data_IF_443078622324
#
_entry.id   IF_443078622324
#
_cell.length_a   1.000
_cell.length_b   1.000
_cell.length_c   1.000
_cell.angle_alpha   90.00
_cell.angle_beta   90.00
_cell.angle_gamma   90.00
#
_symmetry.space_group_name_H-M   'P 1'
#
loop_
_entity.id
_entity.type
_entity.pdbx_description
1 polymer ?
#
# COMPACT_ATOMS: atom_id res chain seq x y z
N UNK A 1 3.92 -0.97 34.37
CA UNK A 1 4.44 -0.95 33.53
C UNK A 1 3.82 -0.91 32.06
N UNK A 2 3.52 0.34 31.34
CA UNK A 2 2.82 0.32 30.17
C UNK A 2 4.24 0.52 28.85
N UNK A 3 5.38 -0.56 28.25
CA UNK A 3 6.23 -0.90 28.03
C UNK A 3 5.69 -1.45 27.08
N UNK A 4 6.32 -0.69 25.50
CA UNK A 4 5.68 -1.19 24.06
C UNK A 4 6.62 -1.95 23.55
N UNK A 5 8.10 -1.92 24.04
CA UNK A 5 8.97 -2.80 23.62
C UNK A 5 9.74 -2.63 24.89
N UNK A 6 9.87 -4.16 25.00
CA UNK A 6 11.57 -3.95 25.62
C UNK A 6 12.76 -5.04 25.03
N UNK A 7 13.88 -5.09 25.95
CA UNK A 7 14.79 -6.39 25.53
C UNK A 7 14.14 -7.12 25.41
N UNK A 8 14.85 -8.52 24.75
CA UNK A 8 14.24 -10.33 25.56
C UNK A 8 14.80 -11.03 26.55
N UNK A 9 13.97 -11.09 27.19
CA UNK A 9 14.35 -11.59 28.59
C UNK A 9 13.93 -13.27 28.62
N UNK A 10 13.06 -13.87 27.60
CA UNK A 10 12.87 -15.06 27.50
C UNK A 10 12.24 -15.58 26.25
N UNK A 11 11.93 -16.79 26.63
CA UNK A 11 12.40 -17.53 25.08
C UNK A 11 10.79 -17.31 24.23
N UNK A 12 10.75 -16.89 22.70
CA UNK A 12 9.96 -17.35 22.18
C UNK A 12 9.25 -18.54 21.90
N UNK A 13 7.88 -18.41 22.35
CA UNK A 13 6.56 -19.78 21.65
C UNK A 13 6.07 -19.30 20.12
N UNK A 14 5.76 -20.61 19.72
CA UNK A 14 5.05 -20.75 18.31
C UNK A 14 3.56 -20.39 18.67
N UNK A 15 3.00 -18.97 19.16
CA UNK A 15 1.73 -18.81 19.64
C UNK A 15 1.23 -17.12 19.13
N UNK A 16 0.17 -16.92 18.95
CA UNK A 16 -0.01 -15.70 18.28
C UNK A 16 -0.16 -15.18 17.16
N UNK A 17 0.99 -13.94 17.28
CA UNK A 17 1.38 -13.70 15.76
C UNK A 17 2.78 -14.58 15.28
N UNK A 18 3.23 -15.25 15.82
CA UNK A 18 4.20 -16.86 15.40
C UNK A 18 3.83 -17.50 14.89
N UNK A 19 2.68 -18.34 15.48
CA UNK A 19 1.81 -19.06 14.88
C UNK A 19 1.09 -18.78 13.72
N UNK A 20 0.14 -17.51 13.69
CA UNK A 20 -0.08 -17.14 12.55
C UNK A 20 0.61 -16.64 11.56
N UNK A 21 2.04 -16.19 11.65
CA UNK A 21 3.06 -16.32 10.39
C UNK A 21 2.94 -17.53 9.63
N UNK A 22 3.40 -18.20 11.30
CA UNK A 22 4.16 -19.92 10.55
C UNK A 22 2.31 -20.60 9.52
N UNK A 23 1.54 -20.54 10.29
CA UNK A 23 0.05 -20.62 9.04
C UNK A 23 0.20 -20.59 7.66
N UNK A 24 1.20 -19.18 7.78
CA UNK A 24 0.91 -18.68 6.10
C UNK A 24 2.17 -19.53 5.01
N UNK A 25 2.39 -20.22 6.13
CA UNK A 25 3.72 -21.45 4.93
C UNK A 25 3.03 -22.78 4.49
N UNK A 26 3.04 -22.74 3.34
CA UNK A 26 2.28 -24.41 2.53
C UNK A 26 3.03 -25.63 3.40
N UNK A 27 2.88 -25.73 4.16
CA UNK A 27 3.42 -26.85 5.40
C UNK A 27 2.72 -27.16 6.95
N UNK A 28 3.05 -28.57 6.83
CA UNK A 28 2.32 -28.77 8.45
C UNK A 28 2.64 -28.23 9.31
N UNK A 29 2.43 -27.53 10.82
CA UNK A 29 2.56 -26.74 11.08
C UNK A 29 3.30 -27.49 12.64
N UNK A 30 4.88 -27.22 12.87
CA UNK A 30 5.66 -28.05 13.78
C UNK A 30 6.16 -26.73 14.81
N UNK A 31 5.37 -26.67 15.90
CA UNK A 31 6.15 -25.72 16.73
C UNK A 31 7.84 -25.98 17.66
N UNK A 32 8.34 -27.34 17.36
CA UNK A 32 9.45 -28.10 17.97
C UNK A 32 10.65 -27.55 17.07
N UNK A 33 10.26 -27.41 15.82
CA UNK A 33 11.39 -27.46 15.16
C UNK A 33 11.06 -26.93 13.52
N UNK A 34 10.07 -26.50 13.75
CA UNK A 34 9.54 -25.52 12.24
C UNK A 34 8.96 -26.29 11.58
N UNK A 35 8.64 -25.84 10.17
CA UNK A 35 8.80 -26.32 8.50
C UNK A 35 9.04 -25.73 7.12
N UNK A 36 9.01 -26.47 6.08
CA UNK A 36 9.65 -25.85 5.17
C UNK A 36 8.84 -26.21 4.21
N UNK A 37 8.27 -25.56 3.09
CA UNK A 37 7.16 -25.94 1.54
C UNK A 37 8.36 -26.02 0.98
N UNK A 38 9.28 -26.14 1.09
CA UNK A 38 10.69 -26.56 -0.39
C UNK A 38 9.81 -26.05 -1.52
N UNK A 39 9.55 -26.48 -2.47
CA UNK A 39 9.26 -26.13 -3.85
C UNK A 39 7.94 -25.54 -4.20
N UNK A 40 6.66 -25.95 -2.67
CA UNK A 40 5.36 -25.40 -3.05
C UNK A 40 5.61 -24.54 -2.00
N UNK A 41 6.48 -23.13 -1.76
CA UNK A 41 5.99 -22.30 -1.11
C UNK A 41 5.18 -21.23 -1.62
N UNK A 42 5.08 -21.29 -3.06
CA UNK A 42 3.83 -20.48 -3.96
C UNK A 42 2.43 -20.78 -3.39
N UNK A 43 2.40 -22.10 -3.07
CA UNK A 43 1.10 -22.02 -2.99
C UNK A 43 0.73 -21.72 -1.29
N UNK A 44 1.44 -21.07 -0.02
CA UNK A 44 1.62 -20.35 1.23
C UNK A 44 0.45 -19.43 0.70
N UNK A 45 -0.08 -18.62 2.04
CA UNK A 45 -1.04 -17.56 1.75
C UNK A 45 -0.17 -16.34 1.68
N UNK A 46 -0.20 -15.41 1.24
CA UNK A 46 0.45 -14.13 0.79
C UNK A 46 0.39 -12.69 2.31
N UNK A 47 1.53 -12.36 2.13
CA UNK A 47 1.76 -11.41 3.51
C UNK A 47 2.18 -10.10 2.37
N UNK A 48 1.21 -8.94 3.16
CA UNK A 48 1.80 -7.85 2.82
C UNK A 48 2.88 -7.36 3.11
N UNK A 49 4.12 -6.91 2.43
CA UNK A 49 5.31 -6.92 4.20
C UNK A 49 5.14 -4.91 3.44
N UNK A 50 5.97 -3.93 4.51
CA UNK A 50 6.20 -2.76 4.36
C UNK A 50 7.41 -2.83 5.20
N UNK A 51 8.54 -1.82 4.46
CA UNK A 51 9.97 -2.00 4.91
C UNK A 51 9.69 -0.50 5.41
N UNK A 52 10.21 0.17 6.53
CA UNK A 52 10.62 1.14 7.34
C UNK A 52 12.02 1.40 7.23
N UNK A 53 11.97 3.29 7.32
CA UNK A 53 13.77 3.46 7.19
C UNK A 53 14.82 3.02 8.41
N UNK A 54 14.04 2.88 9.39
CA UNK A 54 14.82 2.14 10.61
C UNK A 54 15.63 1.47 10.25
N UNK A 55 14.93 0.48 9.13
CA UNK A 55 16.18 -0.72 9.12
C UNK A 55 17.07 -0.27 8.15
N UNK A 56 17.27 1.32 7.50
CA UNK A 56 18.95 1.88 6.86
C UNK A 56 20.26 1.32 7.32
N UNK A 57 20.01 0.88 8.85
CA UNK A 57 21.47 0.77 9.09
C UNK A 57 21.64 -1.26 8.80
N UNK A 58 20.69 -1.99 8.50
CA UNK A 58 20.55 -3.13 8.42
C UNK A 58 20.36 -3.73 6.77
N UNK A 59 19.68 -3.07 6.26
CA UNK A 59 19.71 -3.41 4.86
C UNK A 59 19.24 -2.38 3.77
N UNK A 60 19.71 -2.03 2.51
CA UNK A 60 19.64 -1.63 1.41
C UNK A 60 18.43 -1.15 1.08
N UNK A 61 17.70 -2.24 1.41
CA UNK A 61 16.36 -2.01 0.75
C UNK A 61 15.20 -1.13 1.45
N UNK A 62 16.15 -0.98 2.77
CA UNK A 62 14.91 0.06 3.57
C UNK A 62 14.13 1.75 2.80
N UNK A 63 13.27 1.98 3.20
CA UNK A 63 13.24 3.80 1.74
C UNK A 63 13.98 4.45 2.69
N UNK A 64 14.59 5.51 2.06
CA UNK A 64 15.02 6.56 2.94
C UNK A 64 14.41 7.24 3.99
N UNK A 65 13.04 7.43 4.39
CA UNK A 65 12.25 7.71 5.06
C UNK A 65 10.99 7.11 5.26
N UNK A 66 9.91 6.97 6.56
CA UNK A 66 8.67 6.41 6.40
C UNK A 66 8.88 5.30 6.34
N UNK A 67 7.17 4.74 5.90
CA UNK A 67 6.90 3.18 5.53
C UNK A 67 6.63 3.14 3.92
N UNK A 68 7.20 2.07 3.45
CA UNK A 68 6.93 2.09 2.35
C UNK A 68 6.13 0.60 2.00
N UNK A 69 5.22 0.31 1.34
CA UNK A 69 5.12 -0.81 0.80
C UNK A 69 5.72 -1.71 -0.19
N UNK A 70 6.18 -3.04 -0.18
CA UNK A 70 7.17 -4.10 -1.22
C UNK A 70 6.41 -4.59 -1.82
N UNK A 71 5.08 -4.93 -1.84
CA UNK A 71 4.40 -5.90 -1.89
C UNK A 71 3.80 -7.34 -1.64
N UNK A 72 3.83 -8.11 -2.51
CA UNK A 72 3.34 -9.32 -1.63
C UNK A 72 4.83 -10.54 -1.30
N UNK A 73 4.71 -11.58 0.08
CA UNK A 73 5.48 -12.43 -0.05
C UNK A 73 4.66 -13.67 0.43
N UNK A 74 5.51 -14.61 0.63
CA UNK A 74 4.83 -16.23 1.11
C UNK A 74 6.02 -16.71 1.98
N UNK A 75 5.84 -17.11 3.19
CA UNK A 75 6.65 -18.09 4.20
C UNK A 75 7.38 -19.26 3.49
N UNK A 76 8.39 -19.21 3.21
CA UNK A 76 9.18 -20.60 2.56
C UNK A 76 9.33 -21.85 3.68
N UNK A 77 9.96 -21.14 4.66
CA UNK A 77 10.23 -21.85 6.20
C UNK A 77 10.38 -21.03 7.26
N UNK A 78 10.21 -21.54 8.10
CA UNK A 78 10.47 -21.40 9.65
C UNK A 78 11.05 -22.12 10.98
N UNK A 79 11.53 -21.69 11.42
CA UNK A 79 12.37 -22.36 12.26
C UNK A 79 13.27 -21.35 13.93
N UNK A 80 12.89 -22.48 15.12
CA UNK A 80 13.47 -21.78 16.03
C UNK A 80 15.56 -21.42 15.77
N UNK A 81 15.44 -20.72 16.36
CA UNK A 81 17.11 -20.29 16.57
C UNK A 81 17.57 -19.76 17.75
N UNK A 82 18.89 -19.88 18.54
CA UNK A 82 19.10 -18.87 19.85
C UNK A 82 19.53 -17.56 19.45
N UNK A 83 19.23 -16.59 19.99
CA UNK A 83 19.38 -14.87 19.94
C UNK A 83 21.14 -15.25 20.22
N UNK A 84 21.81 -13.87 20.23
CA UNK A 84 22.69 -13.40 20.72
C UNK A 84 22.72 -13.56 22.09
N UNK A 85 21.54 -13.16 23.07
CA UNK A 85 21.33 -13.56 24.65
C UNK A 85 21.30 -14.68 24.87
N UNK A 86 21.11 -16.13 23.95
CA UNK A 86 21.03 -17.67 24.60
C UNK A 86 19.11 -17.72 24.73
N UNK A 87 18.40 -16.87 24.63
CA UNK A 87 16.92 -16.83 24.27
C UNK A 87 16.17 -17.69 22.80
N UNK A 88 16.01 -18.49 22.49
CA UNK A 88 14.99 -19.22 22.05
C UNK A 88 14.01 -17.83 20.91
N UNK A 89 14.13 -17.71 19.61
CA UNK A 89 13.61 -16.92 18.62
C UNK A 89 13.06 -17.54 17.06
N UNK A 90 11.82 -17.44 16.93
CA UNK A 90 11.22 -18.10 15.65
C UNK A 90 11.75 -17.28 14.38
N UNK A 91 12.30 -17.45 13.93
CA UNK A 91 13.11 -17.15 12.35
C UNK A 91 11.99 -17.66 10.99
N UNK A 92 11.78 -16.73 10.25
CA UNK A 92 10.75 -16.85 9.24
C UNK A 92 11.84 -16.42 8.02
N UNK A 93 11.68 -17.38 6.99
CA UNK A 93 12.15 -16.91 5.34
C UNK A 93 11.28 -16.54 4.69
N UNK A 94 11.13 -15.35 4.19
CA UNK A 94 10.21 -14.50 3.15
C UNK A 94 10.66 -14.78 1.91
N UNK A 95 9.72 -14.77 0.72
CA UNK A 95 10.45 -14.55 -0.75
C UNK A 95 9.35 -13.64 -1.02
N UNK A 96 9.92 -12.79 -2.44
CA UNK A 96 8.68 -12.23 -2.92
C UNK A 96 7.83 -13.41 -4.01
N UNK A 97 6.28 -12.68 -3.97
CA UNK A 97 5.59 -13.64 -5.00
C UNK A 97 4.56 -12.44 -5.28
N UNK A 98 4.91 -11.31 -6.22
CA UNK A 98 3.95 -10.47 -6.36
C UNK A 98 4.36 -10.30 -7.76
N UNK A 99 2.97 -9.60 -8.85
CA UNK A 99 3.40 -9.36 -10.12
C UNK A 99 4.08 -7.77 -10.21
N UNK A 100 4.07 -6.67 -9.51
CA UNK A 100 4.76 -5.29 -9.69
C UNK A 100 5.58 -5.68 -9.13
N UNK A 101 6.43 -4.91 -10.04
CA UNK A 101 8.20 -4.56 -10.57
C UNK A 101 8.31 -4.18 -8.74
N UNK A 102 9.22 -4.67 -7.96
CA UNK A 102 9.79 -4.28 -6.46
C UNK A 102 10.55 -2.69 -6.97
N UNK A 103 10.09 -1.81 -5.48
CA UNK A 103 10.73 -0.41 -5.74
C UNK A 103 11.91 0.08 -5.65
N UNK A 104 12.99 -1.27 -5.50
CA UNK A 104 14.23 -0.69 -5.79
C UNK A 104 14.39 -1.27 -7.36
N UNK A 105 13.81 -1.84 -8.11
CA UNK A 105 14.44 -2.00 -9.60
C UNK A 105 13.97 -1.06 -10.53
N UNK A 106 14.61 -1.40 -11.63
CA UNK A 106 14.71 -0.04 -12.54
C UNK A 106 13.01 0.06 -13.03
N UNK A 107 12.94 -0.74 -13.21
CA UNK A 107 10.99 -0.87 -13.60
C UNK A 107 9.95 -0.49 -12.56
N UNK A 108 10.41 -0.48 -10.86
CA UNK A 108 9.75 -0.85 -9.92
C UNK A 108 9.83 1.10 -9.79
N UNK A 109 11.43 1.51 -10.11
CA UNK A 109 11.57 3.19 -10.07
C UNK A 109 10.36 3.92 -10.96
N UNK A 110 10.30 3.51 -11.93
CA UNK A 110 9.87 4.02 -13.25
C UNK A 110 8.45 3.90 -13.31
N UNK A 111 8.03 2.97 -12.33
CA UNK A 111 6.39 2.78 -12.12
C UNK A 111 5.95 3.52 -10.93
N UNK A 112 7.08 3.50 -10.04
CA UNK A 112 6.80 4.69 -9.33
C UNK A 112 6.90 5.89 -9.77
N UNK A 113 7.55 6.32 -10.56
CA UNK A 113 7.37 7.73 -11.09
C UNK A 113 5.98 7.96 -12.05
N UNK A 114 6.18 7.77 -12.88
CA UNK A 114 5.02 7.21 -13.43
C UNK A 114 3.26 6.90 -12.55
N UNK A 115 3.28 6.70 -12.10
CA UNK A 115 2.69 6.51 -10.65
C UNK A 115 1.98 8.02 -10.11
N UNK A 116 3.19 8.55 -10.12
CA UNK A 116 3.28 9.81 -9.40
C UNK A 116 3.61 9.39 -7.70
N UNK A 117 3.81 8.34 -7.00
CA UNK A 117 3.45 8.19 -5.83
C UNK A 117 4.59 8.64 -4.79
N UNK A 118 4.00 9.73 -3.75
CA UNK A 118 4.86 10.44 -3.45
C UNK A 118 4.74 10.17 -1.70
N UNK A 119 5.18 10.86 -0.63
CA UNK A 119 5.55 10.52 1.07
C UNK A 119 4.18 10.66 1.61
N UNK A 120 3.54 10.37 1.96
CA UNK A 120 2.41 10.95 2.27
C UNK A 120 2.35 11.12 3.87
N UNK A 121 1.96 12.29 4.01
CA UNK A 121 1.71 12.62 5.55
C UNK A 121 0.58 12.95 5.74
N UNK A 122 0.06 12.58 7.21
CA UNK A 122 -1.35 13.46 7.68
C UNK A 122 -1.54 14.43 7.32
N UNK A 123 -2.72 14.80 7.39
CA UNK A 123 -3.28 16.53 7.50
C UNK A 123 -2.94 16.72 8.06
N UNK A 124 -2.30 18.30 8.11
CA UNK A 124 -1.85 19.70 8.75
C UNK A 124 -0.62 19.13 9.31
N UNK A 125 0.21 18.13 9.06
CA UNK A 125 1.33 17.48 9.74
C UNK A 125 2.62 18.65 9.23
N UNK A 126 2.90 18.74 8.08
CA UNK A 126 3.78 19.54 6.93
C UNK A 126 3.40 20.66 7.52
N UNK A 127 2.32 21.45 7.65
CA UNK A 127 1.84 22.97 8.05
C UNK A 127 2.30 23.13 9.72
N UNK A 128 2.02 22.10 10.51
CA UNK A 128 2.40 22.21 11.93
C UNK A 128 3.90 22.41 11.74
N UNK A 129 4.53 21.28 11.67
CA UNK A 129 6.13 21.15 11.49
C UNK A 129 6.74 22.35 10.77
N UNK A 130 6.20 23.19 9.77
CA UNK A 130 6.88 24.36 9.40
C UNK A 130 6.57 25.39 10.74
N UNK A 131 5.32 25.48 11.50
CA UNK A 131 5.08 26.49 12.43
C UNK A 131 6.20 26.05 13.85
N UNK A 132 6.76 25.14 14.33
CA UNK A 132 7.62 24.71 14.75
C UNK A 132 8.51 25.10 14.68
N UNK A 133 9.55 24.66 12.82
CA UNK A 133 10.52 25.16 12.85
C UNK A 133 10.58 26.73 12.84
N UNK A 134 9.58 27.67 12.38
CA UNK A 134 9.56 28.99 12.62
C UNK A 134 9.47 29.67 14.07
N UNK A 135 9.30 28.90 15.13
CA UNK A 135 8.79 29.51 16.44
C UNK A 135 10.57 28.69 16.78
N UNK A 136 10.83 27.68 16.54
CA UNK A 136 12.53 27.65 16.96
C UNK A 136 13.82 28.63 16.97
N UNK A 137 13.49 29.72 15.40
CA UNK A 137 14.19 30.62 14.98
C UNK A 137 13.95 31.59 16.09
N UNK A 138 12.63 31.83 16.76
CA UNK A 138 12.84 32.99 17.67
C UNK A 138 12.80 32.41 19.10
N UNK A 139 13.49 32.11 19.81
CA UNK A 139 14.09 32.50 21.10
C UNK A 139 15.37 31.55 21.33
N UNK A 140 16.43 32.62 21.62
CA UNK A 140 16.95 32.95 22.70
C UNK A 140 18.14 33.78 22.50
N UNK A 141 18.03 35.17 23.72
CA UNK A 141 19.36 36.09 23.56
C UNK A 141 20.27 35.23 23.94
N UNK A 142 21.41 35.92 23.49
CA UNK A 142 22.58 35.65 23.70
C UNK A 142 23.32 36.28 25.15
N UNK A 143 24.14 35.14 26.12
CA UNK A 143 24.93 35.46 26.99
C UNK A 143 26.25 34.96 26.32
N UNK A 144 27.11 36.28 26.09
CA UNK A 144 28.24 36.11 25.50
C UNK A 144 29.29 35.72 26.66
N UNK A 145 30.46 34.94 25.65
CA UNK A 145 31.42 34.94 26.34
C UNK A 145 32.51 34.94 25.05
N UNK A 146 33.41 35.77 24.72
CA UNK A 146 34.36 35.62 23.61
C UNK A 146 35.50 34.81 23.22
N UNK A 147 35.95 34.38 22.80
CA UNK A 147 37.11 34.71 22.10
C UNK A 147 37.15 34.12 20.27
N UNK A 148 37.15 35.21 20.05
CA UNK A 148 38.02 35.51 18.33
C UNK A 148 38.46 34.44 17.51
N UNK A 149 37.97 34.40 15.75
CA UNK A 149 38.46 34.92 15.12
C UNK A 149 39.68 34.03 14.34
N UNK A 150 39.60 33.34 13.09
CA UNK A 150 39.64 34.19 11.85
C UNK A 150 39.24 33.58 10.78
N UNK A 151 38.90 34.71 9.30
CA UNK A 151 38.35 34.58 8.07
C UNK A 151 38.71 33.60 6.96
N UNK A 152 38.10 33.03 5.93
CA UNK A 152 37.11 34.36 4.65
C UNK A 152 37.09 32.96 4.20
N UNK A 153 36.15 32.71 3.24
CA UNK A 153 35.58 33.82 2.01
C UNK A 153 33.67 33.03 1.84
N UNK A 154 33.59 34.52 1.35
CA UNK A 154 31.74 34.34 1.08
C UNK A 154 31.96 34.33 -0.74
N UNK A 155 31.19 33.64 -1.11
CA UNK A 155 30.92 33.71 -2.79
C UNK A 155 29.25 34.05 -2.61
N UNK A 156 28.50 35.05 -2.85
CA UNK A 156 27.52 35.51 -2.57
C UNK A 156 26.73 35.11 -4.80
N UNK A 157 26.11 33.89 -5.09
CA UNK A 157 26.06 34.53 -6.45
C UNK A 157 24.25 34.59 -6.22
N UNK A 158 23.21 35.45 -6.64
CA UNK A 158 21.94 35.39 -6.42
C UNK A 158 20.81 34.45 -7.28
N UNK A 159 20.69 33.39 -6.63
CA UNK A 159 19.11 32.53 -7.21
C UNK A 159 18.28 33.57 -8.08
N UNK A 160 18.19 33.50 -9.63
CA UNK A 160 17.44 33.83 -10.29
C UNK A 160 15.89 32.91 -10.01
N UNK A 161 14.68 33.82 -9.38
CA UNK A 161 13.70 32.78 -9.77
C UNK A 161 12.68 32.58 -10.71
N UNK A 162 13.53 31.31 -11.13
CA UNK A 162 12.89 30.93 -11.95
C UNK A 162 11.09 30.42 -11.95
N UNK A 163 10.30 31.32 -12.69
CA UNK A 163 8.75 31.12 -12.92
C UNK A 163 8.65 29.52 -14.16
N UNK A 164 8.70 28.76 -12.85
CA UNK A 164 8.26 27.43 -14.01
C UNK A 164 6.86 27.51 -14.37
N UNK A 165 6.87 27.73 -15.64
CA UNK A 165 4.95 27.49 -16.62
C UNK A 165 4.89 26.49 -15.75
N UNK A 166 3.09 25.98 -16.13
CA UNK A 166 2.71 24.48 -15.43
C UNK A 166 2.29 24.50 -17.28
N UNK A 167 3.22 23.49 -17.44
CA UNK A 167 2.92 22.75 -19.03
C UNK A 167 2.04 22.12 -18.42
N UNK A 168 0.85 21.63 -18.70
CA UNK A 168 -0.62 20.87 -18.47
C UNK A 168 -0.13 19.57 -19.15
N UNK A 169 0.74 18.85 -19.20
CA UNK A 169 1.06 17.01 -19.45
C UNK A 169 -0.63 16.28 -19.00
N UNK A 170 -1.38 16.33 -20.08
CA UNK A 170 -2.10 15.49 -20.29
C UNK A 170 -1.81 13.72 -20.07
N UNK A 171 -1.73 13.13 -18.99
CA UNK A 171 -1.59 11.92 -18.44
C UNK A 171 -2.26 11.12 -19.38
N UNK A 172 -1.71 10.10 -20.70
CA UNK A 172 -2.51 9.12 -21.01
C UNK A 172 -2.20 7.62 -20.11
N UNK A 173 -3.18 6.60 -20.36
CA UNK A 173 -3.36 5.60 -20.22
C UNK A 173 -2.79 4.49 -20.39
N UNK A 174 -1.80 3.71 -20.39
CA UNK A 174 -1.83 2.37 -20.90
C UNK A 174 -2.87 1.62 -22.08
N UNK A 175 -2.05 1.30 -23.15
CA UNK A 175 -3.48 1.24 -23.87
C UNK A 175 -3.93 -0.43 -23.52
N UNK A 176 -3.32 -1.47 -22.51
CA UNK A 176 -4.02 -2.54 -21.90
C UNK A 176 -4.96 -1.98 -20.92
N UNK A 177 -5.08 -0.65 -20.36
CA UNK A 177 -6.28 -0.06 -19.52
C UNK A 177 -6.79 0.52 -20.04
N UNK A 178 -6.57 1.03 -21.17
CA UNK A 178 -7.98 2.02 -22.44
C UNK A 178 -8.54 0.56 -22.70
N UNK A 179 -7.97 -0.75 -23.31
CA UNK A 179 -9.09 -1.39 -23.88
C UNK A 179 -9.74 -2.32 -22.45
N UNK A 180 -9.35 -2.39 -21.11
CA UNK A 180 -10.53 -2.61 -20.57
C UNK A 180 -11.17 -1.76 -19.72
N UNK A 181 -11.01 -0.59 -19.80
CA UNK A 181 -11.82 0.79 -19.72
C UNK A 181 -13.04 0.25 -20.88
N UNK A 182 -12.73 -0.09 -21.93
CA UNK A 182 -13.76 0.38 -22.89
C UNK A 182 -15.10 -0.34 -23.01
N UNK A 183 -14.02 -1.72 -22.76
CA UNK A 183 -14.95 -3.76 -22.80
C UNK A 183 -15.89 -3.40 -21.69
N UNK A 184 -15.71 -2.32 -20.41
CA UNK A 184 -16.52 -2.44 -19.58
C UNK A 184 -17.94 -1.34 -19.70
N UNK A 185 -18.88 -1.71 -20.55
CA UNK A 185 -19.80 -1.23 -21.02
C UNK A 185 -20.80 -0.84 -20.20
N UNK A 186 -20.73 -1.52 -19.12
CA UNK A 186 -21.82 -0.88 -17.87
C UNK A 186 -21.29 -0.05 -17.02
N UNK A 187 -19.91 0.26 -17.24
CA UNK A 187 -19.45 1.33 -16.35
C UNK A 187 -19.42 2.57 -17.19
N UNK A 188 -19.49 2.59 -18.07
CA UNK A 188 -19.11 3.35 -19.33
C UNK A 188 -19.16 5.00 -18.74
N UNK A 189 -20.80 4.85 -17.96
CA UNK A 189 -20.51 6.56 -17.62
C UNK A 189 -19.58 6.59 -16.45
N UNK A 190 -19.42 5.62 -15.27
CA UNK A 190 -18.21 6.22 -14.51
C UNK A 190 -17.01 5.96 -14.50
N UNK A 191 -16.46 5.38 -15.74
CA UNK A 191 -15.43 5.45 -16.57
C UNK A 191 -15.26 7.00 -17.01
N UNK A 192 -16.24 7.68 -17.92
CA UNK A 192 -15.96 8.74 -18.99
C UNK A 192 -15.76 9.72 -17.18
N UNK A 193 -16.10 10.27 -16.16
CA UNK A 193 -16.38 10.50 -15.25
C UNK A 193 -14.98 10.55 -14.56
N UNK A 194 -14.13 9.36 -14.80
CA UNK A 194 -12.90 9.18 -14.20
C UNK A 194 -12.01 9.94 -15.39
N UNK A 195 -11.96 9.08 -16.49
CA UNK A 195 -11.19 9.85 -17.55
C UNK A 195 -11.47 11.39 -18.16
N UNK A 196 -12.33 11.86 -17.31
CA UNK A 196 -12.65 13.09 -17.44
C UNK A 196 -11.48 13.83 -16.51
N UNK A 197 -11.10 13.59 -15.44
CA UNK A 197 -9.64 13.79 -14.53
C UNK A 197 -8.62 13.49 -15.45
N UNK A 198 -8.27 12.96 -16.10
CA UNK A 198 -6.89 12.72 -16.92
C UNK A 198 -6.41 14.02 -17.20
N UNK A 199 -6.94 15.33 -17.52
CA UNK A 199 -6.44 16.45 -18.04
C UNK A 199 -6.07 17.53 -16.32
N UNK A 200 -6.45 16.71 -15.51
CA UNK A 200 -6.52 17.44 -13.66
C UNK A 200 -4.96 16.33 -13.36
N UNK A 201 -4.46 15.40 -14.00
CA UNK A 201 -3.23 14.54 -14.15
C UNK A 201 -3.74 13.14 -13.40
N UNK A 202 -2.56 12.28 -13.04
CA UNK A 202 -2.54 11.14 -12.44
C UNK A 202 -3.47 10.90 -11.18
N UNK A 203 -3.07 11.83 -10.32
CA UNK A 203 -3.19 11.67 -9.03
C UNK A 203 -4.88 11.64 -8.81
N UNK A 204 -4.99 12.90 -9.47
CA UNK A 204 -6.97 13.18 -10.12
C UNK A 204 -7.81 11.89 -10.20
N UNK A 205 -7.22 11.52 -11.37
CA UNK A 205 -8.05 9.96 -12.35
C UNK A 205 -7.78 9.09 -10.96
N UNK A 206 -6.78 8.96 -10.47
CA UNK A 206 -7.38 7.78 -9.54
C UNK A 206 -7.82 8.00 -8.32
N UNK A 207 -7.97 9.18 -7.75
CA UNK A 207 -9.03 9.83 -6.36
C UNK A 207 -10.28 9.43 -7.00
N UNK A 208 -10.21 9.68 -8.21
CA UNK A 208 -11.95 9.24 -8.71
C UNK A 208 -12.23 8.19 -9.05
N UNK A 209 -11.47 6.99 -9.36
CA UNK A 209 -11.46 5.74 -9.66
C UNK A 209 -11.39 4.94 -8.49
N UNK A 210 -10.94 5.12 -7.39
CA UNK A 210 -10.97 4.47 -6.07
C UNK A 210 -11.96 5.34 -5.33
N UNK A 211 -13.33 6.40 -5.87
CA UNK A 211 -14.49 6.67 -5.06
C UNK A 211 -15.57 6.17 -5.66
N UNK A 212 -15.48 6.18 -7.21
CA UNK A 212 -16.37 5.41 -7.88
C UNK A 212 -16.65 4.15 -7.99
N UNK A 213 -15.47 3.43 -8.07
CA UNK A 213 -15.66 1.87 -7.84
C UNK A 213 -15.21 1.55 -6.27
N UNK A 214 -15.69 2.25 -5.18
CA UNK A 214 -15.68 1.80 -3.99
C UNK A 214 -17.24 1.09 -3.27
N UNK A 215 -16.86 0.18 -2.97
CA UNK A 215 -17.95 -0.73 -2.67
C UNK A 215 -18.77 -0.38 -1.21
N UNK A 216 -20.29 -0.01 -1.34
CA UNK A 216 -20.90 0.10 -0.28
C UNK A 216 -20.87 -0.51 0.87
N UNK A 217 -20.96 -1.76 0.82
CA UNK A 217 -20.48 -2.55 1.97
C UNK A 217 -19.30 -3.07 2.49
N UNK A 218 -18.05 -2.96 2.05
CA UNK A 218 -17.04 -2.96 2.79
C UNK A 218 -16.09 -1.16 2.93
N UNK A 219 -16.63 -0.48 2.26
CA UNK A 219 -16.16 1.06 2.54
C UNK A 219 -14.38 0.80 1.27
N UNK A 220 -14.12 -0.45 1.10
CA UNK A 220 -13.05 -0.59 -0.33
C UNK A 220 -12.94 -0.64 -1.02
N UNK A 221 -11.89 -0.37 -2.30
CA UNK A 221 -12.09 -0.55 -3.73
C UNK A 221 -12.49 -1.98 -3.68
N UNK A 222 -13.53 -1.68 -4.92
CA UNK A 222 -14.03 -3.36 -5.25
C UNK A 222 -13.03 -4.44 -5.80
N UNK A 223 -12.87 -5.20 -4.87
CA UNK A 223 -12.37 -6.52 -5.23
C UNK A 223 -13.14 -7.83 -5.92
N UNK A 224 -13.13 -8.32 -7.30
CA UNK A 224 -13.62 -9.30 -7.57
C UNK A 224 -14.98 -8.68 -7.57
N UNK A 225 -15.40 -7.10 -8.13
CA UNK A 225 -16.55 -6.69 -8.54
C UNK A 225 -17.95 -7.59 -9.16
N UNK A 226 -19.04 -7.50 -8.67
CA UNK A 226 -20.14 -7.91 -9.13
C UNK A 226 -20.98 -7.00 -9.78
N UNK A 227 -21.65 -6.78 -11.03
CA UNK A 227 -21.77 -5.52 -11.57
C UNK A 227 -23.24 -6.04 -11.49
N UNK A 228 -24.75 -5.45 -11.11
CA UNK A 228 -25.81 -5.60 -10.91
C UNK A 228 -26.79 -5.52 -12.11
N UNK A 229 -27.72 -6.16 -11.93
CA UNK A 229 -28.66 -5.22 -13.18
C UNK A 229 -28.83 -3.37 -13.20
N UNK A 230 -29.25 -3.28 -11.93
CA UNK A 230 -29.44 -2.15 -11.83
C UNK A 230 -28.08 -1.26 -11.50
N UNK A 231 -27.30 -2.11 -11.90
CA UNK A 231 -25.88 -0.81 -12.73
C UNK A 231 -24.90 -0.74 -11.38
N UNK A 232 -25.20 -1.40 -10.26
CA UNK A 232 -24.32 -1.08 -9.26
C UNK A 232 -23.34 -2.17 -9.17
N UNK A 233 -22.27 -1.59 -8.42
CA UNK A 233 -21.03 -2.55 -8.38
C UNK A 233 -20.87 -2.70 -7.24
N UNK A 234 -20.90 -4.01 -6.70
CA UNK A 234 -20.46 -4.96 -5.22
C UNK A 234 -19.46 -5.80 -5.27
N UNK A 235 -18.65 -5.98 -4.61
CA UNK A 235 -17.71 -7.23 -4.08
C UNK A 235 -18.23 -8.12 -3.87
N UNK A 236 -17.92 -9.66 -4.88
CA UNK A 236 -18.35 -10.94 -4.39
C UNK A 236 -18.50 -11.60 -3.09
N UNK A 237 -17.74 -11.36 -2.61
CA UNK A 237 -18.14 -11.55 -1.11
C UNK A 237 -19.41 -10.60 -0.27
N UNK A 238 -18.66 -9.94 -0.52
CA UNK A 238 -19.94 -8.67 0.07
C UNK A 238 -21.12 -9.33 -0.29
N UNK A 239 -22.07 -9.23 -1.31
CA UNK A 239 -23.00 -9.69 -2.32
C UNK A 239 -23.19 -11.01 -1.62
N UNK A 240 -22.46 -11.91 -1.87
CA UNK A 240 -22.68 -13.35 -0.81
C UNK A 240 -23.18 -13.36 0.06
N UNK A 241 -22.43 -12.57 0.80
CA UNK A 241 -22.64 -12.08 2.62
C UNK A 241 -24.15 -12.07 2.47
N UNK A 242 -24.67 -10.65 1.64
CA UNK A 242 -26.00 -10.25 2.08
C UNK A 242 -27.09 -11.60 1.34
N UNK A 243 -26.56 -12.17 0.56
CA UNK A 243 -27.72 -13.39 0.00
C UNK A 243 -27.50 -14.67 1.42
N UNK A 244 -26.77 -14.79 1.89
CA UNK A 244 -26.51 -15.98 3.12
C UNK A 244 -27.34 -15.52 4.33
N UNK A 245 -27.90 -13.85 4.07
CA UNK A 245 -28.75 -13.63 5.22
C UNK A 245 -30.09 -13.36 4.72
N UNK A 246 -30.52 -13.90 3.61
CA UNK A 246 -31.69 -14.13 2.86
C UNK A 246 -32.08 -12.76 2.31
N UNK A 247 -31.26 -11.56 2.03
CA UNK A 247 -31.38 -10.01 1.83
C UNK A 247 -30.77 -10.52 0.43
N UNK A 248 -31.69 -10.56 -0.80
CA UNK A 248 -32.09 -10.46 -2.21
C UNK A 248 -32.13 -8.94 -3.03
N UNK A 249 -31.69 -8.11 -2.03
CA UNK A 249 -31.77 -6.71 -2.61
C UNK A 249 -30.27 -6.52 -2.91
N UNK A 250 -29.65 -5.38 -3.83
CA UNK A 250 -28.64 -4.69 -4.74
C UNK A 250 -28.46 -3.84 -2.89
N UNK A 251 -27.03 -3.49 -2.45
CA UNK A 251 -27.03 -3.24 -1.08
C UNK A 251 -27.40 -1.84 -1.57
N UNK A 252 -26.91 -1.24 -2.90
CA UNK A 252 -26.70 0.28 -2.85
C UNK A 252 -27.90 1.12 -2.91
N UNK A 253 -28.98 0.32 -3.89
CA UNK A 253 -30.35 1.19 -4.73
C UNK A 253 -31.23 0.12 -3.81
N UNK A 254 -31.02 -0.54 -3.49
CA UNK A 254 -32.27 -1.86 -2.63
C UNK A 254 -33.08 -2.23 -4.01
N UNK A 255 -32.52 -1.98 -5.43
CA UNK A 255 -33.55 -3.01 -6.74
C UNK A 255 -33.67 -4.62 -6.33
N UNK A 256 -34.64 -5.22 -6.00
CA UNK A 256 -34.71 -6.71 -6.44
C UNK A 256 -33.84 -7.43 -7.28
N UNK A 257 -33.13 -8.07 -6.51
CA UNK A 257 -31.96 -9.11 -7.33
C UNK A 257 -33.00 -10.67 -7.74
N UNK A 258 -33.14 -10.71 -6.32
CA UNK A 258 -34.07 -12.42 -6.37
C UNK A 258 -33.09 -13.50 -6.10
N UNK A 259 -33.86 -14.77 -5.37
CA UNK A 259 -33.55 -15.60 -4.88
C UNK A 259 -32.26 -16.22 -5.66
N UNK A 260 -32.72 -16.29 -6.77
CA UNK A 260 -31.92 -17.37 -7.78
C UNK A 260 -30.99 -16.52 -9.07
N UNK A 261 -31.11 -14.97 -8.35
CA UNK A 261 -29.78 -14.31 -9.24
C UNK A 261 -28.46 -14.53 -9.44
N UNK A 262 -28.31 -14.76 -10.44
CA UNK A 262 -26.79 -15.69 -11.21
C UNK A 262 -25.83 -14.76 -10.61
N UNK A 263 -25.02 -14.61 -9.58
CA UNK A 263 -23.48 -13.64 -9.42
C UNK A 263 -22.39 -14.09 -10.13
N UNK A 264 -22.18 -13.07 -10.76
CA UNK A 264 -20.97 -13.31 -12.22
C UNK A 264 -19.83 -11.54 -11.90
N UNK A 265 -18.88 -12.48 -11.44
CA UNK A 265 -17.73 -11.37 -11.54
C UNK A 265 -17.58 -10.64 -12.78
N UNK A 266 -17.81 -9.31 -12.85
CA UNK A 266 -17.29 -8.35 -14.06
C UNK A 266 -15.66 -8.19 -13.88
N UNK A 267 -15.55 -9.27 -14.98
CA UNK A 267 -13.63 -9.92 -15.35
C UNK A 267 -13.10 -8.57 -15.82
N UNK A 268 -13.83 -7.46 -16.17
CA UNK A 268 -13.12 -6.21 -17.26
C UNK A 268 -12.77 -5.39 -16.43
N UNK A 269 -13.87 -5.11 -15.31
CA UNK A 269 -13.80 -4.07 -13.96
C UNK A 269 -12.66 -4.69 -13.27
N UNK A 270 -12.49 -6.34 -12.62
CA UNK A 270 -11.76 -6.25 -11.97
C UNK A 270 -10.32 -6.29 -12.44
N UNK A 271 -9.83 -6.83 -13.48
CA UNK A 271 -8.78 -6.98 -14.35
C UNK A 271 -8.18 -5.23 -14.33
N UNK A 272 -8.94 -4.29 -15.09
CA UNK A 272 -8.70 -2.86 -14.76
C UNK A 272 -8.64 -2.00 -13.67
N UNK A 273 -9.23 -2.82 -11.99
CA UNK A 273 -8.86 -2.11 -11.05
C UNK A 273 -7.32 -2.86 -10.43
N UNK A 274 -7.16 -3.78 -10.76
CA UNK A 274 -6.19 -4.56 -10.55
C UNK A 274 -4.75 -4.25 -10.95
N UNK A 275 -5.18 -3.48 -12.57
CA UNK A 275 -3.84 -3.06 -13.56
C UNK A 275 -3.86 -1.70 -12.52
N UNK A 276 -4.48 -1.04 -12.44
CA UNK A 276 -4.70 0.84 -11.49
C UNK A 276 -4.35 0.32 -10.08
N UNK A 277 -4.50 -0.38 -9.27
CA UNK A 277 -4.54 -0.56 -7.84
C UNK A 277 -3.62 -2.42 -7.68
N UNK A 278 -2.88 -2.67 -8.50
CA UNK A 278 -2.10 -3.95 -7.58
C UNK A 278 -2.19 -4.19 -6.51
N UNK A 279 -2.90 -5.35 -6.28
CA UNK A 279 -2.73 -6.43 -4.80
C UNK A 279 -3.84 -5.72 -3.61
N UNK A 280 -4.77 -4.98 -3.35
CA UNK A 280 -5.84 -4.43 -2.99
C UNK A 280 -6.62 -6.18 -2.72
#
# INVERSE_FOLDING_TARGET
GNKRISTQSKDQTLTRMNLALAKNCNAPVNDKIGADAKTKWKEGKPVRVVRNYKLGKFSKYAPKEGNRYDGIYKVVKYYPDKSTHGFVMWKYVLRRDDPSPAPWTPEGKEKIAFLGLKMLYPDGYLETMEKFSKTTVKKRPTIEDNSEEDNSEKDNTPIKKFKSKKIKQTFDLEDELKDLIENDKVNTTLWEECKAKLSDGKPAFLSCVSERFKCVCCLGILYKPVTTPCEHNICLKCLKRSFSSEIYFCPTCRYPLGENYDIKVNQTLSSALLLIYPGY
#
